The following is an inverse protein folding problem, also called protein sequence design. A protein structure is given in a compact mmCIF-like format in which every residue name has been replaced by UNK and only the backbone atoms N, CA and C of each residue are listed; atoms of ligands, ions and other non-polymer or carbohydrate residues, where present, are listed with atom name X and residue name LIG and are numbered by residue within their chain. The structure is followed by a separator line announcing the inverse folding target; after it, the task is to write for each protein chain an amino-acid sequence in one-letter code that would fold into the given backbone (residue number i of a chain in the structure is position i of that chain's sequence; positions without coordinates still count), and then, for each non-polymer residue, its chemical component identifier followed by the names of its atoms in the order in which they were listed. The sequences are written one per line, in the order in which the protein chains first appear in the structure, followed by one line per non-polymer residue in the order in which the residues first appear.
data_IF_314620671414
#
_entry.id   IF_314620671414
#
_cell.length_a   1.000
_cell.length_b   1.000
_cell.length_c   1.000
_cell.angle_alpha   90.00
_cell.angle_beta   90.00
_cell.angle_gamma   90.00
#
_symmetry.space_group_name_H-M   'P 1'
#
loop_
_entity.id
_entity.type
_entity.pdbx_description
1 polymer ?
#
# COMPACT_ATOMS: atom_id res chain seq x y z
N UNK A 1 -0.10 -2.72 21.60
CA UNK A 1 0.78 -2.60 20.70
C UNK A 1 1.80 -3.96 19.88
N UNK A 2 2.20 -3.92 19.14
CA UNK A 2 3.03 -4.89 18.48
C UNK A 2 4.67 -4.45 18.99
N UNK A 3 5.32 -5.61 19.37
CA UNK A 3 6.57 -5.55 19.61
C UNK A 3 7.36 -4.97 18.41
N UNK A 4 8.28 -3.98 17.99
CA UNK A 4 9.32 -3.31 16.92
C UNK A 4 9.75 -4.10 16.26
N UNK A 5 10.36 -5.66 16.96
CA UNK A 5 11.03 -6.90 16.42
C UNK A 5 9.94 -7.57 15.09
N UNK A 6 8.46 -7.47 15.71
CA UNK A 6 7.43 -8.17 14.86
C UNK A 6 7.02 -7.51 13.81
N UNK A 7 6.76 -5.51 14.42
CA UNK A 7 6.60 -4.50 13.24
C UNK A 7 7.44 -4.92 12.12
N UNK A 8 8.52 -4.79 12.48
CA UNK A 8 9.59 -4.63 11.35
C UNK A 8 9.85 -6.03 10.36
N UNK A 9 9.04 -7.28 10.63
CA UNK A 9 8.90 -8.32 9.73
C UNK A 9 7.76 -8.21 8.71
N UNK A 10 6.89 -7.33 8.74
CA UNK A 10 5.57 -6.85 8.09
C UNK A 10 6.07 -6.06 7.28
N UNK A 11 5.83 -6.55 5.35
CA UNK A 11 6.37 -5.80 4.84
C UNK A 11 5.65 -4.20 4.51
N UNK A 12 4.45 -4.46 4.58
CA UNK A 12 3.39 -3.16 4.17
C UNK A 12 3.09 -3.07 5.66
N UNK A 13 2.66 -1.49 5.97
CA UNK A 13 1.44 -1.57 7.04
C UNK A 13 0.70 -0.34 6.34
N UNK A 14 -0.74 -0.23 6.49
CA UNK A 14 -1.90 0.71 6.08
C UNK A 14 -2.84 0.99 7.63
N UNK A 15 -3.08 2.26 7.62
CA UNK A 15 -4.10 2.82 8.61
C UNK A 15 -4.94 3.31 7.87
N UNK A 16 -6.39 2.72 8.78
CA UNK A 16 -7.58 2.65 8.21
C UNK A 16 -8.13 3.57 9.39
N UNK A 17 -9.19 4.69 8.35
CA UNK A 17 -9.88 5.59 9.43
C UNK A 17 -11.22 5.53 8.86
N UNK A 18 -12.06 5.72 9.59
CA UNK A 18 -13.61 5.91 9.42
C UNK A 18 -13.48 6.94 8.60
N UNK A 19 -14.51 7.52 7.74
CA UNK A 19 -15.02 8.53 6.59
C UNK A 19 -15.58 9.52 7.73
N UNK A 20 -15.28 10.57 7.83
CA UNK A 20 -15.80 12.03 8.51
C UNK A 20 -16.93 12.59 7.79
N UNK A 21 -16.88 12.04 6.22
CA UNK A 21 -17.56 12.94 5.29
C UNK A 21 -18.96 12.39 5.47
N UNK A 22 -19.79 13.09 5.48
CA UNK A 22 -21.48 12.67 5.60
C UNK A 22 -22.06 11.56 4.30
N UNK A 23 -22.07 12.41 3.20
CA UNK A 23 -21.76 11.90 2.12
C UNK A 23 -21.24 10.64 1.74
N UNK A 24 -20.04 10.08 1.90
CA UNK A 24 -19.36 8.89 2.03
C UNK A 24 -20.07 8.21 2.96
N UNK A 25 -20.42 8.59 3.99
CA UNK A 25 -20.96 7.30 4.78
C UNK A 25 -21.77 6.77 5.27
N UNK A 26 -23.27 8.03 3.98
CA UNK A 26 -24.90 7.53 3.57
C UNK A 26 -24.27 6.65 2.44
N UNK A 27 -23.01 7.15 1.36
CA UNK A 27 -22.95 5.83 0.44
C UNK A 27 -22.76 4.55 1.02
N UNK A 28 -21.78 4.67 2.01
CA UNK A 28 -21.43 3.12 2.21
C UNK A 28 -22.33 2.48 2.70
N UNK A 29 -23.43 3.24 3.91
CA UNK A 29 -24.84 2.61 4.17
C UNK A 29 -25.46 1.99 3.25
N UNK A 30 -25.88 3.26 2.43
CA UNK A 30 -26.80 2.33 1.73
C UNK A 30 -26.31 1.38 0.59
N UNK A 31 -25.06 1.12 0.29
CA UNK A 31 -24.06 0.22 -0.22
C UNK A 31 -24.48 -1.17 -0.31
N UNK A 32 -23.81 -1.00 1.67
CA UNK A 32 -24.66 -2.33 2.47
C UNK A 32 -25.51 -2.80 2.66
N UNK A 33 -26.91 -1.63 2.90
CA UNK A 33 -27.92 -2.15 3.01
C UNK A 33 -28.75 -2.70 1.68
N UNK A 34 -27.89 -2.00 0.75
CA UNK A 34 -28.82 -2.71 -0.96
C UNK A 34 -28.04 -4.20 -1.15
N UNK A 35 -27.09 -4.76 -0.68
CA UNK A 35 -26.21 -5.78 -0.66
C UNK A 35 -27.06 -6.78 0.34
N UNK A 36 -27.43 -6.01 1.47
CA UNK A 36 -28.23 -7.51 3.04
C UNK A 36 -29.67 -7.38 1.83
N UNK A 37 -30.33 -6.32 0.97
CA UNK A 37 -31.35 -6.77 0.50
C UNK A 37 -31.46 -7.85 -0.58
N UNK A 38 -30.64 -7.64 -1.41
CA UNK A 38 -29.84 -8.43 -2.70
C UNK A 38 -28.89 -8.85 -2.86
N UNK A 39 -28.61 -9.42 -2.20
CA UNK A 39 -26.93 -10.30 -2.53
C UNK A 39 -26.40 -10.25 -4.04
N UNK A 40 -27.57 -11.00 -4.71
CA UNK A 40 -27.19 -11.85 -6.49
C UNK A 40 -27.19 -9.96 -7.48
N UNK A 41 -28.41 -9.62 -7.39
CA UNK A 41 -28.84 -7.92 -7.82
C UNK A 41 -27.06 -7.18 -7.57
N UNK A 42 -26.65 -6.84 -6.53
CA UNK A 42 -25.71 -5.92 -5.76
C UNK A 42 -24.47 -6.54 -6.78
N UNK A 43 -24.22 -7.85 -6.59
CA UNK A 43 -22.83 -8.58 -7.36
C UNK A 43 -23.02 -8.54 -8.63
N UNK A 44 -24.47 -8.22 -9.01
CA UNK A 44 -24.46 -9.03 -10.88
C UNK A 44 -24.33 -7.02 -11.59
N UNK A 45 -24.44 -6.19 -10.75
CA UNK A 45 -24.51 -4.68 -10.68
C UNK A 45 -22.65 -4.48 -10.73
N UNK A 46 -21.93 -4.73 -9.38
CA UNK A 46 -20.25 -4.96 -9.84
C UNK A 46 -19.50 -5.80 -10.35
N UNK A 47 -19.96 -6.21 -11.16
CA UNK A 47 -19.16 -7.90 -11.64
C UNK A 47 -18.09 -7.45 -12.55
N UNK A 48 -18.59 -6.41 -13.57
CA UNK A 48 -17.94 -6.35 -14.56
C UNK A 48 -16.63 -5.56 -14.01
N UNK A 49 -17.04 -4.29 -12.90
CA UNK A 49 -15.60 -3.75 -12.28
C UNK A 49 -14.91 -4.65 -11.13
N UNK A 50 -15.09 -5.88 -10.75
CA UNK A 50 -14.51 -6.63 -10.12
C UNK A 50 -13.43 -7.50 -11.06
N UNK A 51 -14.75 -7.70 -12.17
CA UNK A 51 -13.92 -8.56 -13.49
C UNK A 51 -12.47 -7.57 -13.88
N UNK A 52 -12.74 -6.59 -14.18
CA UNK A 52 -11.93 -5.66 -14.72
C UNK A 52 -10.79 -5.55 -13.38
N UNK A 53 -10.92 -4.96 -12.28
CA UNK A 53 -9.37 -5.00 -11.07
C UNK A 53 -9.28 -6.38 -10.94
N UNK A 54 -9.84 -7.83 -11.16
CA UNK A 54 -8.82 -9.46 -11.51
C UNK A 54 -7.87 -9.10 -12.48
N UNK A 55 -8.45 -8.77 -13.79
CA UNK A 55 -8.05 -9.08 -15.13
C UNK A 55 -6.52 -8.29 -14.73
N UNK A 56 -6.79 -7.21 -14.08
CA UNK A 56 -5.31 -5.77 -13.93
C UNK A 56 -4.21 -6.38 -13.14
N UNK A 57 -4.52 -7.66 -12.03
CA UNK A 57 -4.33 -8.17 -11.19
C UNK A 57 -3.37 -9.30 -11.81
N UNK A 58 -3.80 -10.10 -12.93
CA UNK A 58 -3.33 -10.93 -13.40
C UNK A 58 -2.22 -10.92 -14.21
N UNK A 59 -3.00 -9.65 -14.94
CA UNK A 59 -1.59 -8.89 -15.84
C UNK A 59 -0.59 -8.76 -15.63
N UNK A 60 -0.63 -7.92 -14.35
CA UNK A 60 0.37 -7.16 -13.03
C UNK A 60 1.48 -8.55 -12.79
N UNK A 61 0.63 -9.44 -12.36
CA UNK A 61 1.84 -10.57 -12.22
C UNK A 61 2.04 -11.52 -13.20
N UNK A 62 1.65 -11.47 -14.44
CA UNK A 62 2.83 -11.66 -15.63
C UNK A 62 3.56 -10.64 -16.32
N UNK A 63 3.40 -9.47 -15.83
CA UNK A 63 4.25 -8.54 -16.06
C UNK A 63 5.60 -8.25 -14.62
N UNK A 64 5.39 -8.43 -13.76
CA UNK A 64 6.17 -8.51 -13.09
C UNK A 64 7.54 -8.47 -12.75
N UNK A 65 7.88 -9.75 -13.39
CA UNK A 65 9.31 -10.58 -12.74
C UNK A 65 10.20 -9.82 -14.55
N UNK A 66 9.27 -9.15 -15.48
CA UNK A 66 10.16 -8.24 -16.37
C UNK A 66 9.79 -6.50 -16.33
N UNK A 67 9.22 -6.21 -14.77
CA UNK A 67 9.30 -4.95 -14.79
C UNK A 67 10.94 -4.05 -14.33
N UNK A 68 11.14 -2.84 -14.72
CA UNK A 68 12.50 -2.65 -14.50
C UNK A 68 12.77 -1.54 -13.39
N UNK A 69 13.14 -1.83 -12.37
CA UNK A 69 14.04 -0.71 -11.50
C UNK A 69 15.22 -0.18 -12.05
N UNK A 70 15.65 1.13 -12.42
CA UNK A 70 16.60 1.39 -12.24
C UNK A 70 17.68 1.75 -11.56
N UNK A 71 19.22 1.91 -11.55
CA UNK A 71 19.64 2.28 -10.67
C UNK A 71 19.75 3.44 -9.86
N UNK A 72 19.50 4.22 -10.73
CA UNK A 72 18.86 5.46 -9.79
C UNK A 72 17.84 5.21 -8.26
N UNK A 73 16.97 4.70 -9.17
CA UNK A 73 15.85 4.24 -8.22
C UNK A 73 16.52 3.37 -6.68
N UNK A 74 16.57 2.61 -7.41
CA UNK A 74 18.11 1.80 -5.97
C UNK A 74 18.67 2.75 -4.75
N UNK A 75 19.61 3.81 -5.66
CA UNK A 75 20.10 5.16 -5.38
C UNK A 75 18.67 5.30 -4.27
N UNK A 76 18.10 6.11 -4.54
CA UNK A 76 17.14 6.83 -4.27
C UNK A 76 16.17 6.01 -3.07
N UNK A 77 15.46 5.32 -2.72
CA UNK A 77 14.82 4.27 -1.98
C UNK A 77 15.87 3.71 -1.20
N UNK A 78 17.41 3.53 -1.20
CA UNK A 78 18.31 3.39 -0.19
C UNK A 78 18.65 4.83 0.77
N UNK A 79 18.57 6.05 -0.04
CA UNK A 79 19.17 7.10 0.66
C UNK A 79 17.44 7.51 1.52
N UNK A 80 16.56 7.01 1.08
CA UNK A 80 15.34 7.36 1.47
C UNK A 80 15.22 6.61 3.20
N UNK A 81 15.66 5.32 3.12
CA UNK A 81 15.97 4.44 4.18
C UNK A 81 16.87 4.93 5.39
N UNK A 82 17.71 5.15 4.78
CA UNK A 82 18.96 6.00 5.81
C UNK A 82 18.45 7.22 6.25
N UNK A 83 17.65 8.17 5.86
CA UNK A 83 17.30 9.28 5.70
C UNK A 83 16.02 8.79 6.83
N UNK A 84 15.12 7.68 7.20
CA UNK A 84 13.96 7.58 7.81
C UNK A 84 14.56 6.54 9.02
N UNK A 85 15.90 6.64 8.94
CA UNK A 85 16.33 5.92 10.36
C UNK A 85 16.46 4.00 10.41
N UNK A 86 16.02 3.57 9.13
CA UNK A 86 15.59 2.05 9.22
C UNK A 86 16.93 1.65 9.06
N UNK A 87 16.29 0.13 10.16
CA UNK A 87 17.75 -0.53 10.24
C UNK A 87 17.43 -2.03 9.47
N UNK A 88 18.82 -2.42 8.81
CA UNK A 88 19.55 -3.35 7.78
C UNK A 88 18.38 -2.71 6.65
N UNK A 89 18.43 -3.92 5.57
CA UNK A 89 18.07 -3.96 3.93
C UNK A 89 16.76 -4.09 3.85
N UNK A 90 16.36 -4.42 5.04
CA UNK A 90 14.82 -4.78 4.63
C UNK A 90 13.33 -3.82 4.06
N UNK A 91 13.75 -2.05 4.41
CA UNK A 91 13.40 -1.44 4.01
C UNK A 91 13.55 -0.97 2.72
N UNK A 92 14.25 -0.69 2.04
CA UNK A 92 15.36 -0.92 0.65
C UNK A 92 14.44 -1.99 -0.12
N UNK A 93 14.90 -3.14 -0.12
CA UNK A 93 14.27 -4.45 -0.59
C UNK A 93 12.50 -4.29 -0.97
N UNK A 94 12.05 -4.17 0.69
CA UNK A 94 10.02 -3.93 0.43
C UNK A 94 9.92 -2.28 -0.57
N UNK A 95 11.09 -1.71 -0.51
CA UNK A 95 10.28 -0.31 -1.52
C UNK A 95 10.63 -0.86 -3.17
N UNK A 96 11.72 -1.70 -3.52
CA UNK A 96 12.00 -1.97 -4.82
C UNK A 96 10.95 -3.17 -5.20
N UNK A 97 10.30 -3.84 -4.60
CA UNK A 97 9.11 -5.40 -4.89
C UNK A 97 7.92 -4.52 -4.80
N UNK A 98 7.52 -3.30 -3.75
CA UNK A 98 6.34 -2.70 -3.80
C UNK A 98 6.64 -1.61 -5.00
N UNK A 99 7.50 -0.95 -5.21
CA UNK A 99 7.06 0.14 -6.66
C UNK A 99 7.45 -0.82 -8.12
N UNK A 100 7.78 -1.91 -8.14
CA UNK A 100 7.92 -2.67 -8.93
C UNK A 100 6.27 -3.15 -9.07
N UNK A 101 5.62 -3.74 -8.14
CA UNK A 101 4.28 -4.32 -8.31
C UNK A 101 3.49 -3.47 -8.67
N UNK A 102 3.77 -2.04 -7.79
CA UNK A 102 2.68 -1.09 -8.70
C UNK A 102 2.83 -0.72 -9.38
N UNK A 103 4.45 -0.36 -10.17
CA UNK A 103 4.55 -0.11 -11.57
C UNK A 103 3.89 -1.14 -13.01
N UNK A 104 4.17 -2.46 -12.15
CA UNK A 104 3.67 -4.19 -13.13
C UNK A 104 2.10 -3.70 -13.10
N UNK A 105 1.33 -3.46 -12.02
CA UNK A 105 -0.40 -3.10 -12.07
C UNK A 105 -0.46 -2.12 -12.54
N UNK A 106 -0.42 -0.82 -12.90
CA UNK A 106 -0.23 0.16 -13.60
C UNK A 106 0.41 0.00 -14.95
N UNK A 107 0.76 -1.41 -15.43
CA UNK A 107 1.13 -1.61 -17.34
C UNK A 107 2.46 -0.96 -17.41
N UNK A 108 3.09 -0.59 -16.54
CA UNK A 108 4.27 0.13 -16.74
C UNK A 108 5.14 -1.03 -17.07
N UNK A 109 6.30 -0.60 -17.84
CA UNK A 109 7.92 -1.61 -18.09
C UNK A 109 8.76 -1.06 -17.03
N UNK A 110 8.41 -0.06 -16.42
CA UNK A 110 9.65 0.21 -15.75
C UNK A 110 8.95 1.13 -14.66
N UNK A 111 9.44 0.87 -13.45
CA UNK A 111 8.81 1.76 -12.33
C UNK A 111 9.73 3.45 -12.22
N UNK A 112 8.74 3.92 -11.49
CA UNK A 112 9.14 5.25 -11.52
C UNK A 112 9.38 6.04 -10.48
N UNK A 113 9.73 7.33 -10.29
CA UNK A 113 9.96 7.93 -8.52
C UNK A 113 8.68 8.30 -8.43
N UNK A 114 7.65 8.74 -8.85
CA UNK A 114 6.63 8.71 -8.62
C UNK A 114 5.54 7.59 -7.92
N UNK A 115 5.92 5.83 -8.46
CA UNK A 115 5.46 4.73 -8.42
C UNK A 115 6.22 4.76 -6.27
N UNK A 116 8.20 4.91 -6.49
CA UNK A 116 8.34 5.46 -5.13
C UNK A 116 7.86 6.17 -3.65
N UNK A 117 7.66 7.19 -3.93
CA UNK A 117 6.92 7.89 -3.44
C UNK A 117 5.23 7.40 -2.92
N UNK A 118 4.74 6.77 -3.84
CA UNK A 118 3.46 6.42 -3.13
C UNK A 118 3.49 5.05 -2.60
N UNK A 119 4.22 4.21 -2.89
CA UNK A 119 4.55 3.20 -1.75
C UNK A 119 5.64 3.39 -0.75
N UNK A 120 6.26 4.66 -0.77
CA UNK A 120 7.35 4.40 1.05
C UNK A 120 6.35 4.56 1.73
N UNK A 121 4.98 5.35 2.01
CA UNK A 121 4.43 5.70 3.64
C UNK A 121 3.95 3.67 4.07
N UNK A 122 3.65 3.47 2.88
CA UNK A 122 3.17 1.89 3.50
C UNK A 122 4.28 1.14 3.48
N UNK A 123 5.30 1.14 2.71
CA UNK A 123 6.56 0.24 3.34
C UNK A 123 7.63 0.69 4.55
N UNK A 124 7.30 1.55 4.97
CA UNK A 124 8.53 2.33 5.97
C UNK A 124 7.70 3.19 7.29
N UNK A 125 6.39 3.24 7.16
CA UNK A 125 6.16 4.14 8.11
C UNK A 125 6.21 3.05 9.95
N UNK A 126 6.13 2.21 9.66
CA UNK A 126 6.47 0.82 10.46
C UNK A 126 7.38 0.21 10.83
N UNK A 127 8.52 1.21 10.00
CA UNK A 127 9.77 1.53 10.44
C UNK A 127 10.36 2.31 11.10
N UNK A 128 9.67 3.19 10.89
CA UNK A 128 10.22 4.25 11.68
C UNK A 128 11.38 4.35 12.95
N UNK A 129 12.48 4.44 13.33
CA UNK A 129 12.62 4.67 14.73
C UNK A 129 12.01 5.53 15.15
N UNK A 130 10.96 5.25 16.12
CA UNK A 130 10.28 6.03 17.42
C UNK A 130 11.42 6.12 18.25
N UNK A 131 12.15 7.69 18.57
CA UNK A 131 12.63 8.34 19.62
C UNK A 131 12.15 7.50 20.96
N UNK A 132 12.68 6.82 21.97
CA UNK A 132 11.91 6.47 23.42
C UNK A 132 11.51 7.70 24.31
N UNK A 133 11.60 9.25 23.49
CA UNK A 133 11.35 10.21 24.05
C UNK A 133 10.31 10.88 23.00
N UNK A 134 10.41 10.43 22.03
CA UNK A 134 9.36 10.69 20.72
C UNK A 134 7.44 10.11 21.54
N UNK A 135 6.59 11.12 22.32
CA UNK A 135 5.67 10.67 23.30
C UNK A 135 5.00 8.97 22.02
N UNK A 136 5.20 8.28 22.85
CA UNK A 136 4.14 7.58 23.70
C UNK A 136 2.93 8.09 24.74
N UNK A 137 2.60 9.14 24.11
CA UNK A 137 1.64 10.09 25.01
C UNK A 137 0.32 10.34 24.24
N UNK A 138 -0.73 9.41 25.34
CA UNK A 138 -2.04 9.39 25.00
C UNK A 138 -2.88 10.67 24.97
N UNK A 139 -3.63 10.77 23.94
CA UNK A 139 -5.14 11.78 23.55
C UNK A 139 -4.11 12.84 22.84
N UNK A 140 -4.66 13.63 21.69
CA UNK A 140 -6.23 13.50 21.50
C UNK A 140 -7.23 13.14 20.33
#
# INVERSE_FOLDING_TARGET
ELRPQLLDRFGLSCEITTPSEISLRVDIIKRRDAYDRDPQSFMSLWQEANQAEQNSIIAARKRLLKTKVSDQLHIRAAQLCVAAGTDGLRGELTLIRCMRALAALNGKKEATEADLIQIAPASLRHRLRRNPLDDSGSTV
#
